data_IF_038680636348
#
_entry.id   IF_038680636348
#
_cell.length_a   1.000
_cell.length_b   1.000
_cell.length_c   1.000
_cell.angle_alpha   90.00
_cell.angle_beta   90.00
_cell.angle_gamma   90.00
#
_symmetry.space_group_name_H-M   'P 1'
#
loop_
_entity.id
_entity.type
_entity.pdbx_description
1 polymer ?
#
# COMPACT_ATOMS: atom_id res chain seq x y z
N UNK A 1 41.48 -4.29 23.97
CA UNK A 1 41.08 -4.77 22.80
C UNK A 1 39.30 -5.09 22.74
N UNK A 2 38.81 -6.15 23.81
CA UNK A 2 37.54 -6.36 23.74
C UNK A 2 36.34 -5.28 23.95
N UNK A 3 37.20 -4.29 24.45
CA UNK A 3 35.78 -3.00 24.38
C UNK A 3 35.28 -2.37 23.46
N UNK A 4 36.49 -2.14 22.35
CA UNK A 4 36.49 -1.54 20.98
C UNK A 4 35.40 -1.89 20.40
N UNK A 5 35.68 -3.39 20.47
CA UNK A 5 34.75 -4.73 19.48
C UNK A 5 33.19 -4.55 19.81
N UNK A 6 32.90 -4.39 21.27
CA UNK A 6 31.86 -4.02 21.64
C UNK A 6 30.72 -2.68 21.12
N UNK A 7 31.44 -1.43 20.98
CA UNK A 7 30.96 -0.77 20.99
C UNK A 7 30.78 -0.98 19.00
N UNK A 8 31.25 -1.44 18.52
CA UNK A 8 30.57 -1.31 16.97
C UNK A 8 29.93 -2.10 16.26
N UNK A 9 29.75 -3.52 17.70
CA UNK A 9 28.71 -4.48 17.55
C UNK A 9 27.47 -3.93 18.01
N UNK A 10 27.66 -3.24 19.05
CA UNK A 10 26.06 -2.09 19.46
C UNK A 10 26.03 -1.60 18.22
N UNK A 11 26.84 -0.24 17.88
CA UNK A 11 26.58 0.42 16.89
C UNK A 11 25.41 -0.10 15.71
N UNK A 12 26.18 -1.34 14.95
CA UNK A 12 25.80 -2.10 14.16
C UNK A 12 24.20 -2.82 14.37
N UNK A 13 24.03 -3.29 15.30
CA UNK A 13 22.61 -3.27 15.92
C UNK A 13 21.77 -2.26 15.66
N UNK A 14 22.00 -1.05 16.47
CA UNK A 14 21.82 -0.20 16.41
C UNK A 14 20.80 0.15 15.26
N UNK A 15 21.84 0.27 14.16
CA UNK A 15 21.69 0.51 12.96
C UNK A 15 20.53 -0.64 11.57
N UNK A 16 21.10 -1.66 12.34
CA UNK A 16 19.99 -2.94 11.78
C UNK A 16 18.72 -2.69 12.11
N UNK A 17 18.70 -2.61 13.62
CA UNK A 17 17.06 -2.50 14.23
C UNK A 17 16.21 -0.75 13.94
N UNK A 18 17.36 -0.09 13.49
CA UNK A 18 16.79 1.29 12.99
C UNK A 18 15.84 1.34 11.58
N UNK A 19 16.72 0.66 10.87
CA UNK A 19 16.46 0.16 9.47
C UNK A 19 15.33 -1.05 9.45
N UNK A 20 15.02 -1.30 10.32
CA UNK A 20 13.92 -2.87 10.58
C UNK A 20 12.60 -2.15 10.84
N UNK A 21 12.65 -0.81 12.04
CA UNK A 21 11.67 0.01 12.18
C UNK A 21 11.35 1.27 10.76
N UNK A 22 12.16 1.78 10.13
CA UNK A 22 12.00 2.36 9.58
C UNK A 22 11.56 1.23 7.97
N UNK A 23 11.47 0.00 8.32
CA UNK A 23 10.60 -0.71 6.91
C UNK A 23 9.07 -1.03 7.71
N UNK A 24 9.08 -0.96 8.66
CA UNK A 24 8.16 -1.40 9.42
C UNK A 24 6.86 -0.06 9.46
N UNK A 25 7.33 1.08 9.56
CA UNK A 25 6.48 2.00 10.46
C UNK A 25 5.28 2.56 9.00
N UNK A 26 5.46 2.72 7.67
CA UNK A 26 5.05 3.47 6.71
C UNK A 26 3.92 2.18 5.92
N UNK A 27 3.43 1.26 6.56
CA UNK A 27 2.42 0.66 6.34
C UNK A 27 1.05 1.51 7.21
N UNK A 28 0.34 2.10 5.76
CA UNK A 28 -0.90 2.86 6.81
C UNK A 28 -2.18 2.11 6.00
N UNK A 29 -3.21 1.77 6.55
CA UNK A 29 -4.23 1.50 6.00
C UNK A 29 -5.37 2.78 6.03
N UNK A 30 -5.95 3.34 4.29
CA UNK A 30 -6.81 4.46 4.19
C UNK A 30 -8.03 3.87 3.59
N UNK A 31 -8.75 4.46 3.25
CA UNK A 31 -10.28 4.40 2.67
C UNK A 31 -10.32 5.76 1.79
N UNK A 32 -10.74 5.46 0.53
CA UNK A 32 -10.98 6.49 -0.49
C UNK A 32 -12.04 6.46 -1.51
N UNK A 33 -13.31 7.24 -1.88
CA UNK A 33 -14.45 7.42 -2.96
C UNK A 33 -13.15 7.54 -4.17
N UNK A 34 -13.30 6.17 -5.30
CA UNK A 34 -12.55 6.57 -6.71
C UNK A 34 -13.73 6.36 -7.39
N UNK A 35 -13.29 6.63 -8.49
CA UNK A 35 -13.73 6.22 -9.63
C UNK A 35 -13.06 4.96 -10.91
N UNK A 36 -13.97 4.12 -11.18
CA UNK A 36 -13.33 2.56 -11.53
C UNK A 36 -13.24 3.17 -13.20
N UNK A 37 -11.72 3.15 -13.66
CA UNK A 37 -11.52 3.51 -14.91
C UNK A 37 -11.69 1.87 -15.86
N UNK A 38 -10.78 1.34 -15.12
CA UNK A 38 -10.15 -0.18 -15.08
C UNK A 38 -10.13 -1.47 -14.69
N UNK A 39 -10.46 -2.57 -14.79
CA UNK A 39 -10.17 -3.68 -13.91
C UNK A 39 -9.66 -4.64 -14.84
N UNK A 40 -8.44 -5.27 -14.66
CA UNK A 40 -7.57 -6.43 -14.72
C UNK A 40 -7.77 -7.25 -13.72
N UNK A 41 -7.27 -8.78 -14.04
CA UNK A 41 -7.42 -10.26 -13.14
C UNK A 41 -6.44 -9.66 -11.72
N UNK A 42 -5.29 -9.07 -11.91
CA UNK A 42 -4.27 -8.26 -10.76
C UNK A 42 -4.50 -6.81 -10.38
N UNK A 43 -4.86 -5.92 -11.45
CA UNK A 43 -4.48 -4.82 -11.25
C UNK A 43 -5.57 -3.76 -11.27
N UNK A 44 -6.03 -2.85 -10.61
CA UNK A 44 -7.43 -1.71 -10.97
C UNK A 44 -6.75 -0.50 -11.27
N UNK A 45 -7.37 0.30 -12.11
CA UNK A 45 -6.92 1.83 -12.36
C UNK A 45 -8.19 2.32 -11.96
N UNK A 46 -7.74 3.27 -11.09
CA UNK A 46 -8.98 4.28 -10.44
C UNK A 46 -8.59 5.41 -10.50
N UNK A 47 -9.60 6.47 -11.08
CA UNK A 47 -9.91 7.78 -10.92
C UNK A 47 -9.87 8.61 -9.19
N UNK A 48 -9.06 8.92 -8.51
CA UNK A 48 -9.16 9.97 -7.15
C UNK A 48 -10.46 11.00 -7.71
N UNK A 49 -10.73 11.88 -6.78
CA UNK A 49 -11.49 13.08 -6.84
C UNK A 49 -10.94 14.22 -7.19
N UNK A 50 -9.64 14.02 -7.04
CA UNK A 50 -8.76 15.03 -7.45
C UNK A 50 -8.54 14.79 -9.12
N UNK A 51 -8.89 13.60 -9.61
CA UNK A 51 -8.75 13.78 -11.45
C UNK A 51 -7.43 12.45 -11.50
N UNK A 52 -6.83 12.52 -10.21
CA UNK A 52 -5.36 11.45 -10.54
C UNK A 52 -5.91 10.29 -11.08
N UNK A 53 -4.54 9.63 -11.55
CA UNK A 53 -5.08 8.11 -12.19
C UNK A 53 -3.57 7.11 -11.08
N UNK A 54 -4.72 6.48 -10.24
CA UNK A 54 -3.84 5.29 -9.32
C UNK A 54 -4.31 3.78 -9.69
N UNK A 55 -3.11 2.98 -9.77
CA UNK A 55 -3.04 1.86 -9.98
C UNK A 55 -3.17 1.08 -8.80
N UNK A 56 -3.70 -0.07 -8.36
CA UNK A 56 -3.94 -0.17 -7.03
C UNK A 56 -4.05 -1.89 -7.47
N UNK A 57 -3.05 -2.89 -6.73
CA UNK A 57 -2.83 -4.02 -7.06
C UNK A 57 -3.88 -5.08 -6.34
N UNK A 58 -4.65 -5.28 -6.94
CA UNK A 58 -5.88 -6.22 -6.26
C UNK A 58 -5.20 -7.90 -5.87
N UNK A 59 -5.93 -8.20 -5.02
CA UNK A 59 -5.83 -9.79 -4.87
C UNK A 59 -6.69 -10.54 -4.39
N UNK A 60 -8.02 -9.74 -4.47
CA UNK A 60 -9.28 -10.08 -4.45
C UNK A 60 -10.00 -10.02 -5.36
N UNK A 61 -11.04 -10.80 -5.57
CA UNK A 61 -11.76 -11.14 -7.20
C UNK A 61 -12.73 -9.99 -6.77
N UNK A 62 -12.51 -9.47 -8.08
CA UNK A 62 -13.34 -8.32 -8.90
C UNK A 62 -14.44 -8.76 -9.77
N UNK A 63 -14.74 -9.82 -9.89
CA UNK A 63 -15.83 -10.56 -10.53
C UNK A 63 -17.10 -9.57 -10.31
N UNK A 64 -17.51 -9.29 -8.68
CA UNK A 64 -18.35 -8.33 -8.40
C UNK A 64 -18.55 -6.48 -9.05
N UNK A 65 -17.51 -6.30 -9.58
CA UNK A 65 -17.34 -5.24 -10.07
C UNK A 65 -17.08 -5.17 -11.61
N UNK A 66 -18.61 -4.59 -11.80
CA UNK A 66 -18.49 -5.26 -13.85
C UNK A 66 -18.64 -3.48 -14.42
N UNK A 67 -19.06 -2.67 -13.31
CA UNK A 67 -19.36 -1.43 -14.13
C UNK A 67 -18.24 -0.39 -13.99
N UNK A 68 -17.45 -0.41 -14.93
CA UNK A 68 -16.87 0.94 -15.13
C UNK A 68 -17.28 2.59 -14.96
N UNK A 69 -16.61 3.36 -15.07
CA UNK A 69 -17.67 4.77 -14.42
C UNK A 69 -18.69 5.18 -13.36
N UNK A 70 -18.19 4.20 -12.04
CA UNK A 70 -19.23 4.02 -10.98
C UNK A 70 -17.77 4.57 -10.34
N UNK A 71 -18.80 4.83 -9.33
CA UNK A 71 -18.00 5.53 -7.79
C UNK A 71 -17.89 4.33 -6.87
N UNK A 72 -16.84 4.04 -6.55
CA UNK A 72 -16.76 3.04 -5.47
C UNK A 72 -15.61 3.39 -3.83
N UNK A 73 -16.27 3.02 -2.64
CA UNK A 73 -15.25 3.46 -2.14
C UNK A 73 -14.58 2.20 -1.93
N UNK A 74 -13.11 2.38 -1.52
CA UNK A 74 -11.86 1.35 -1.86
C UNK A 74 -11.39 1.69 -0.39
N UNK A 75 -11.16 0.12 0.24
CA UNK A 75 -9.65 0.62 1.11
C UNK A 75 -8.72 -0.10 0.67
N UNK A 76 -7.78 0.35 1.36
CA UNK A 76 -6.47 -0.10 0.50
C UNK A 76 -5.36 -0.09 1.54
N UNK A 77 -4.21 -0.74 1.59
CA UNK A 77 -3.08 -0.59 2.60
C UNK A 77 -2.15 -0.49 1.40
N UNK A 78 -1.43 1.12 2.22
CA UNK A 78 -0.32 1.51 1.27
C UNK A 78 1.05 1.55 2.02
N UNK A 79 1.82 1.25 1.93
CA UNK A 79 3.43 1.21 2.05
C UNK A 79 4.33 2.22 0.90
N UNK A 80 4.82 3.45 1.47
CA UNK A 80 5.59 4.39 0.76
C UNK A 80 6.53 3.42 -0.42
N UNK A 81 7.01 2.42 -0.35
CA UNK A 81 7.67 1.71 -1.21
C UNK A 81 7.17 0.57 -1.96
N UNK A 82 5.82 0.68 -1.81
CA UNK A 82 4.68 -0.62 -2.60
C UNK A 82 3.64 0.26 -3.49
N UNK A 83 3.34 -0.82 -4.35
CA UNK A 83 2.03 -0.36 -5.14
C UNK A 83 0.63 -0.85 -4.08
N UNK A 84 -0.27 0.08 -3.91
CA UNK A 84 -1.46 -0.18 -2.63
C UNK A 84 -1.92 -1.43 -2.88
N UNK A 85 -1.87 -1.89 -2.49
CA UNK A 85 -2.88 -3.19 -2.19
C UNK A 85 -4.49 -3.36 -1.50
N UNK A 86 -5.11 -3.48 -2.91
CA UNK A 86 -7.09 -3.64 -2.26
C UNK A 86 -7.35 -4.66 -1.39
N UNK A 87 -7.60 -3.78 -0.15
CA UNK A 87 -8.25 -4.82 1.00
C UNK A 87 -10.04 -4.84 0.54
N UNK A 88 -10.49 -3.99 0.39
CA UNK A 88 -11.78 -3.75 -0.11
C UNK A 88 -12.31 -3.05 -0.98
N UNK A 89 -13.56 -3.28 -1.23
CA UNK A 89 -14.39 -2.15 -2.71
C UNK A 89 -15.75 -2.64 -2.25
N UNK A 90 -16.52 -1.46 -2.11
CA UNK A 90 -17.76 -1.09 -2.14
C UNK A 90 -18.28 -0.62 -2.79
N UNK A 91 -19.52 -0.30 -3.64
CA UNK A 91 -20.27 0.44 -4.24
C UNK A 91 -20.84 1.54 -3.17
N UNK A 92 -20.63 2.71 -4.04
CA UNK A 92 -21.09 3.66 -2.95
C UNK A 92 -23.13 4.46 -3.80
#
# INVERSE_FOLDING_TARGET
MLRKNRTVISIGAAVLLASFFYWNFYTYHTGAVVELIENSSDLLLVQDESGNLKTINTSIDLSQITMKNKKYFISYEHRKWETPRLLSISPV
#
